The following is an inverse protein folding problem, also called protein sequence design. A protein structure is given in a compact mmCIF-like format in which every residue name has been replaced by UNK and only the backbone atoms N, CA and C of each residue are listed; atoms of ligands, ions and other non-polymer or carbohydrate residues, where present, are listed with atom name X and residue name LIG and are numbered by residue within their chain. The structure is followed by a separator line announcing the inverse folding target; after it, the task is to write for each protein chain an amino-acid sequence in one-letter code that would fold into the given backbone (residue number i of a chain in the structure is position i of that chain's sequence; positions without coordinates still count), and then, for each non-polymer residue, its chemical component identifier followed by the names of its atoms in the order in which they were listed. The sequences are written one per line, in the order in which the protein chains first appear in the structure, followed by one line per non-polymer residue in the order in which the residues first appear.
data_IF_680411385360
#
_entry.id   IF_680411385360
#
_cell.length_a   1.000
_cell.length_b   1.000
_cell.length_c   1.000
_cell.angle_alpha   90.00
_cell.angle_beta   90.00
_cell.angle_gamma   90.00
#
_symmetry.space_group_name_H-M   'P 1'
#
loop_
_entity.id
_entity.type
_entity.pdbx_description
1 polymer ?
#
# COMPACT_ATOMS: atom_id res chain seq x y z
N UNK A 1 16.46 -16.57 29.90
CA UNK A 1 15.81 -16.37 28.39
C UNK A 1 15.56 -14.58 28.45
N UNK A 2 16.05 -13.88 27.69
CA UNK A 2 15.72 -12.94 27.54
C UNK A 2 14.07 -12.11 26.96
N UNK A 3 12.81 -11.60 28.27
CA UNK A 3 11.72 -11.81 27.35
C UNK A 3 11.60 -10.93 25.95
N UNK A 4 12.52 -9.51 26.22
CA UNK A 4 12.44 -8.44 25.08
C UNK A 4 13.03 -9.47 23.75
N UNK A 5 13.81 -10.30 23.47
CA UNK A 5 14.29 -11.28 22.35
C UNK A 5 12.91 -11.98 21.78
N UNK A 6 12.62 -12.76 23.36
CA UNK A 6 11.14 -13.70 22.64
C UNK A 6 10.04 -12.86 22.17
N UNK A 7 10.07 -11.66 22.50
CA UNK A 7 8.53 -10.50 22.11
C UNK A 7 9.31 -10.31 20.45
N UNK A 8 10.46 -9.51 20.27
CA UNK A 8 10.65 -9.24 19.31
C UNK A 8 10.60 -10.80 18.21
N UNK A 9 11.21 -11.64 18.03
CA UNK A 9 10.85 -12.71 17.22
C UNK A 9 9.25 -13.28 17.02
N UNK A 10 8.01 -13.13 17.98
CA UNK A 10 7.15 -13.23 17.93
C UNK A 10 6.57 -11.90 16.84
N UNK A 11 7.47 -11.12 17.28
CA UNK A 11 6.71 -9.79 16.17
C UNK A 11 7.31 -9.88 14.84
N UNK A 12 8.61 -10.40 14.52
CA UNK A 12 8.45 -10.43 12.87
C UNK A 12 8.11 -12.03 12.54
N UNK A 13 7.96 -12.92 13.09
CA UNK A 13 7.06 -14.01 12.41
C UNK A 13 5.65 -14.05 11.86
N UNK A 14 4.95 -12.46 12.73
CA UNK A 14 3.51 -12.11 12.71
C UNK A 14 3.70 -11.16 11.64
N UNK A 15 4.56 -10.21 11.42
CA UNK A 15 4.75 -9.39 10.42
C UNK A 15 4.83 -9.87 8.77
N UNK A 16 5.78 -10.73 8.91
CA UNK A 16 5.99 -11.92 8.00
C UNK A 16 4.67 -12.67 7.43
N UNK A 17 3.89 -13.14 8.36
CA UNK A 17 3.02 -14.16 8.49
C UNK A 17 1.95 -12.66 7.81
N UNK A 18 1.73 -12.00 8.40
CA UNK A 18 0.87 -10.68 7.51
C UNK A 18 0.97 -10.19 6.15
N UNK A 19 2.32 -9.52 5.83
CA UNK A 19 2.80 -9.68 4.64
C UNK A 19 2.21 -10.97 3.34
N UNK A 20 2.77 -11.88 4.01
CA UNK A 20 2.70 -13.30 3.16
C UNK A 20 1.09 -13.35 3.12
N UNK A 21 0.56 -13.44 4.13
CA UNK A 21 -1.36 -13.76 3.73
C UNK A 21 -2.05 -12.46 2.34
N UNK A 22 -1.36 -11.37 2.89
CA UNK A 22 -1.50 -10.22 2.45
C UNK A 22 -1.54 -10.05 0.94
N UNK A 23 -0.20 -10.81 0.19
CA UNK A 23 0.35 -10.67 -1.01
C UNK A 23 -0.52 -11.75 -1.63
N UNK A 24 -0.30 -13.12 -1.29
CA UNK A 24 -1.43 -14.03 -1.89
C UNK A 24 -2.54 -14.33 -1.94
N UNK A 25 -3.16 -13.22 -0.98
CA UNK A 25 -4.63 -13.17 -1.59
C UNK A 25 -4.95 -12.31 -2.45
N UNK A 26 -4.19 -11.39 -2.51
CA UNK A 26 -4.36 -10.00 -3.31
C UNK A 26 -3.83 -10.95 -5.12
N UNK A 27 -3.05 -11.14 -4.95
CA UNK A 27 -2.79 -12.09 -6.21
C UNK A 27 -3.48 -13.14 -6.52
N UNK A 28 -3.97 -13.88 -5.76
CA UNK A 28 -5.24 -14.87 -5.93
C UNK A 28 -6.37 -14.16 -6.24
N UNK A 29 -6.32 -13.39 -6.13
CA UNK A 29 -7.71 -12.43 -6.33
C UNK A 29 -7.61 -11.29 -7.40
N UNK A 30 -6.67 -11.23 -7.96
CA UNK A 30 -6.60 -9.78 -8.72
C UNK A 30 -5.63 -10.74 -10.20
N UNK A 31 -4.68 -11.17 -10.03
CA UNK A 31 -3.61 -12.21 -10.96
C UNK A 31 -4.49 -11.92 -12.28
N UNK A 32 -5.68 -11.93 -12.58
CA UNK A 32 -6.40 -11.20 -14.12
C UNK A 32 -5.93 -9.87 -14.24
N UNK A 33 -5.60 -8.80 -13.46
CA UNK A 33 -5.28 -7.59 -13.90
C UNK A 33 -3.84 -7.38 -14.08
N UNK A 34 -3.24 -8.28 -13.46
CA UNK A 34 -1.85 -7.94 -13.56
C UNK A 34 -0.91 -8.93 -14.55
N UNK A 35 0.22 -8.99 -15.37
CA UNK A 35 1.09 -9.79 -16.24
C UNK A 35 2.36 -10.37 -14.65
N UNK A 36 1.63 -11.45 -14.64
CA UNK A 36 2.09 -12.23 -13.71
C UNK A 36 2.76 -13.55 -14.74
N UNK A 37 4.12 -13.43 -15.39
CA UNK A 37 4.98 -14.38 -15.93
C UNK A 37 5.86 -14.74 -15.33
N UNK A 38 6.28 -14.85 -14.01
CA UNK A 38 7.13 -15.52 -13.02
C UNK A 38 6.05 -16.00 -12.13
N UNK A 39 6.46 -17.55 -11.85
CA UNK A 39 5.79 -17.99 -11.09
C UNK A 39 6.29 -18.39 -9.41
N UNK A 40 7.30 -17.56 -9.50
CA UNK A 40 7.65 -16.42 -7.81
C UNK A 40 7.24 -15.53 -7.67
N UNK A 41 6.44 -14.70 -8.41
CA UNK A 41 6.04 -13.83 -7.94
C UNK A 41 5.41 -13.18 -6.09
N UNK A 42 5.05 -14.03 -6.06
CA UNK A 42 4.70 -14.31 -4.18
C UNK A 42 5.44 -14.14 -3.09
N UNK A 43 6.98 -15.06 -3.32
CA UNK A 43 8.37 -14.94 -3.01
C UNK A 43 8.75 -13.62 -3.28
N UNK A 44 8.59 -13.21 -4.25
CA UNK A 44 9.75 -12.37 -4.34
C UNK A 44 8.60 -10.72 -3.98
N UNK A 45 7.35 -10.41 -4.20
CA UNK A 45 6.69 -9.16 -3.67
C UNK A 45 6.68 -9.31 -2.31
N UNK A 46 6.64 -10.49 -1.33
CA UNK A 46 6.77 -10.95 -0.03
C UNK A 46 8.23 -10.37 0.54
N UNK A 47 9.21 -10.77 -0.10
CA UNK A 47 10.45 -10.59 0.03
C UNK A 47 11.03 -8.49 -0.15
N UNK A 48 10.61 -8.15 -1.02
CA UNK A 48 10.40 -6.83 -1.55
C UNK A 48 9.31 -5.67 -0.83
N UNK A 49 7.91 -6.19 0.04
CA UNK A 49 7.60 -5.35 1.21
C UNK A 49 8.31 -5.72 2.35
N UNK A 50 9.38 -6.63 2.66
CA UNK A 50 9.92 -6.75 3.72
C UNK A 50 10.78 -6.09 3.93
N UNK A 51 11.67 -5.70 2.98
CA UNK A 51 12.65 -5.25 2.39
C UNK A 51 12.63 -3.63 2.39
N UNK A 52 11.50 -3.09 1.79
CA UNK A 52 10.69 -1.71 1.77
C UNK A 52 10.53 -1.44 3.36
N UNK A 53 9.81 -2.13 4.08
CA UNK A 53 9.08 -1.69 5.13
C UNK A 53 10.56 -1.65 6.33
N UNK A 54 11.33 -2.66 6.23
CA UNK A 54 12.63 -2.19 6.69
C UNK A 54 13.58 -1.29 6.27
N UNK A 55 13.66 -0.45 5.20
CA UNK A 55 14.78 0.25 4.57
C UNK A 55 14.19 1.34 4.89
N UNK A 56 12.33 1.90 4.97
CA UNK A 56 12.02 3.02 5.20
C UNK A 56 11.85 3.29 6.30
N UNK A 57 11.98 2.09 7.28
CA UNK A 57 11.91 2.36 8.55
C UNK A 57 10.09 2.43 8.83
N UNK A 58 9.24 1.82 7.87
CA UNK A 58 8.04 2.28 7.65
C UNK A 58 7.41 1.67 9.29
N UNK A 59 5.89 2.34 9.47
CA UNK A 59 5.33 1.75 10.66
C UNK A 59 4.46 0.93 10.06
N UNK A 60 3.88 -0.23 11.47
CA UNK A 60 2.78 -0.62 10.89
C UNK A 60 1.23 -0.40 10.61
N UNK A 61 1.09 1.08 11.07
CA UNK A 61 0.15 1.70 10.17
C UNK A 61 0.40 2.02 8.75
N UNK A 62 1.20 2.60 8.45
CA UNK A 62 2.12 2.87 7.13
C UNK A 62 1.72 1.26 6.67
N UNK A 63 2.26 0.19 6.80
CA UNK A 63 1.97 -1.53 5.86
C UNK A 63 0.18 -1.17 5.88
N UNK A 64 -0.51 -1.14 6.86
CA UNK A 64 -1.98 -1.31 6.43
C UNK A 64 -2.55 -0.52 6.06
N UNK A 65 -1.80 0.65 5.64
CA UNK A 65 -2.63 1.76 4.52
C UNK A 65 -1.69 1.37 3.14
N UNK A 66 -0.64 1.00 3.45
CA UNK A 66 -0.28 0.45 1.74
C UNK A 66 -1.18 -0.68 1.45
N UNK A 67 -1.79 -1.72 2.09
CA UNK A 67 -2.36 -2.26 2.23
C UNK A 67 -3.87 -2.07 1.81
N UNK A 68 -4.22 -1.04 2.50
CA UNK A 68 -5.81 -0.46 1.96
C UNK A 68 -5.66 0.16 0.36
N UNK A 69 -4.52 1.20 0.04
CA UNK A 69 -4.54 2.01 -0.78
C UNK A 69 -4.25 0.97 -2.45
N UNK A 70 -3.52 -0.11 -2.26
CA UNK A 70 -3.51 -1.58 -3.22
C UNK A 70 -4.71 -2.43 -3.44
N UNK A 71 -4.93 -2.69 -2.49
CA UNK A 71 -6.85 -3.26 -2.81
C UNK A 71 -7.98 -2.34 -2.85
N UNK A 72 -7.64 -0.78 -3.11
CA UNK A 72 -8.73 0.13 -3.57
C UNK A 72 -8.40 0.16 -4.76
N UNK A 73 -7.01 0.28 -5.41
CA UNK A 73 -6.77 0.13 -6.48
C UNK A 73 -7.36 -0.87 -7.55
N UNK A 74 -6.51 -2.01 -6.97
CA UNK A 74 -7.32 -3.08 -7.86
C UNK A 74 -8.79 -3.45 -7.74
N UNK A 75 -9.40 -2.89 -6.93
CA UNK A 75 -11.05 -3.13 -7.06
C UNK A 75 -11.03 -1.86 -8.14
N UNK A 76 -10.89 -0.27 -8.20
CA UNK A 76 -11.32 0.39 -9.46
C UNK A 76 -10.74 -0.19 -10.51
N UNK A 77 -9.34 -0.95 -10.67
CA UNK A 77 -9.17 -1.41 -12.11
C UNK A 77 -10.36 -2.56 -12.38
N UNK A 78 -10.85 -3.74 -11.76
CA UNK A 78 -11.73 -4.51 -11.56
C UNK A 78 -12.86 -4.19 -11.78
N UNK A 79 -13.40 -3.33 -11.13
CA UNK A 79 -14.72 -2.70 -11.86
C UNK A 79 -15.05 -1.93 -12.81
N UNK A 80 -13.68 -1.24 -13.37
CA UNK A 80 -13.71 0.05 -14.64
C UNK A 80 -14.05 -1.60 -15.61
N UNK A 81 -15.15 -1.31 -16.16
CA UNK A 81 -15.68 -1.86 -17.18
C UNK A 81 -14.83 -1.84 -18.91
N UNK A 82 -14.26 -0.45 -18.38
CA UNK A 82 -13.60 0.14 -19.77
C UNK A 82 -12.14 0.01 -19.61
N UNK A 83 -11.30 -0.01 -18.99
CA UNK A 83 -9.73 -0.15 -18.88
C UNK A 83 -9.48 -0.50 -17.59
N UNK A 84 -8.86 -1.66 -17.53
CA UNK A 84 -7.79 -1.56 -16.57
C UNK A 84 -7.12 -0.70 -16.26
N UNK A 85 -6.58 -0.24 -15.41
CA UNK A 85 -6.04 1.26 -14.81
C UNK A 85 -4.20 0.61 -14.48
N UNK A 86 -3.88 -0.72 -14.74
CA UNK A 86 -2.64 -1.34 -14.15
C UNK A 86 -2.03 -1.26 -15.72
N UNK A 87 -2.31 -1.05 -16.45
CA UNK A 87 -1.62 -0.73 -18.29
C UNK A 87 -1.00 -0.04 -18.03
N UNK A 88 -1.29 1.33 -17.24
CA UNK A 88 -0.58 2.59 -16.86
C UNK A 88 1.16 2.24 -15.83
N UNK A 89 0.69 1.40 -15.01
CA UNK A 89 2.09 0.70 -14.60
C UNK A 89 2.39 -0.46 -15.48
N UNK A 90 2.03 -0.58 -16.48
CA UNK A 90 2.78 -1.70 -17.18
C UNK A 90 2.09 -3.18 -16.58
N UNK A 91 1.38 -3.27 -15.92
CA UNK A 91 0.47 -4.15 -15.22
C UNK A 91 1.81 -5.16 -14.17
N UNK A 92 2.80 -3.84 -13.56
CA UNK A 92 3.67 -4.55 -12.82
C UNK A 92 3.05 -4.27 -10.99
N UNK A 93 3.03 -5.41 -10.45
CA UNK A 93 2.50 -5.91 -9.02
C UNK A 93 3.69 -4.96 -8.45
N UNK A 94 5.05 -4.57 -8.65
CA UNK A 94 5.73 -4.51 -7.60
C UNK A 94 5.96 -2.46 -7.58
N UNK A 95 5.63 -2.28 -8.49
CA UNK A 95 5.50 -0.80 -9.12
C UNK A 95 4.02 -0.35 -8.20
N UNK A 96 2.91 -0.69 -8.22
CA UNK A 96 2.00 -0.40 -7.72
C UNK A 96 1.89 -0.57 -6.24
N UNK A 97 3.04 -1.47 -5.32
CA UNK A 97 3.53 -1.34 -4.37
C UNK A 97 4.05 -0.08 -4.00
N UNK A 98 5.11 -0.15 -4.35
CA UNK A 98 5.65 0.87 -4.26
C UNK A 98 5.16 2.43 -4.14
N UNK A 99 4.20 2.44 -5.61
CA UNK A 99 3.35 3.96 -5.51
C UNK A 99 2.44 3.57 -3.98
N UNK A 100 2.09 2.94 -3.95
CA UNK A 100 1.03 2.78 -2.60
C UNK A 100 1.67 2.95 -1.16
N UNK A 101 3.06 2.71 -1.01
CA UNK A 101 4.11 2.93 -0.32
C UNK A 101 4.86 4.54 0.09
N UNK A 102 4.78 4.88 -1.26
CA UNK A 102 4.57 6.66 -1.21
C UNK A 102 3.37 6.97 -0.66
N UNK A 103 2.40 6.70 -1.64
CA UNK A 103 1.14 7.46 -1.05
C UNK A 103 0.59 7.04 0.55
N UNK A 104 1.32 6.32 1.23
CA UNK A 104 1.23 5.90 2.45
C UNK A 104 1.82 7.05 3.28
N UNK A 105 2.78 7.69 2.98
CA UNK A 105 3.39 8.90 3.80
C UNK A 105 2.57 9.66 4.56
N UNK A 106 2.29 10.13 5.40
CA UNK A 106 1.34 11.20 6.15
C UNK A 106 1.81 12.73 5.27
N UNK A 107 1.17 13.15 4.94
CA UNK A 107 1.07 14.70 4.24
C UNK A 107 0.93 15.50 5.45
N UNK A 108 0.44 15.89 6.40
CA UNK A 108 -0.51 16.52 7.30
C UNK A 108 0.01 17.63 7.44
N UNK A 109 1.12 18.47 6.87
CA UNK A 109 1.46 19.85 7.67
C UNK A 109 0.97 21.31 6.69
N UNK A 110 0.37 21.99 8.07
CA UNK A 110 -0.70 23.25 7.32
C UNK A 110 0.18 23.74 6.58
N UNK A 111 1.60 23.78 6.49
CA UNK A 111 2.61 24.44 5.30
C UNK A 111 3.05 23.54 4.11
N UNK A 112 2.41 24.63 2.91
CA UNK A 112 3.03 23.92 2.14
C UNK A 112 4.04 23.94 1.52
N UNK A 113 5.49 24.56 1.97
CA UNK A 113 6.51 24.22 1.57
C UNK A 113 6.87 23.01 1.94
N UNK A 114 6.89 22.68 3.34
CA UNK A 114 7.00 21.35 4.23
C UNK A 114 6.19 20.02 3.45
N UNK A 115 5.30 20.70 3.01
CA UNK A 115 4.81 19.39 2.47
C UNK A 115 5.38 18.98 0.87
N UNK A 116 5.79 20.27 -0.03
CA UNK A 116 6.49 19.84 -0.83
C UNK A 116 7.96 19.00 -0.57
N UNK A 117 8.57 19.30 0.57
CA UNK A 117 9.68 19.10 0.95
C UNK A 117 9.96 17.38 1.24
N UNK A 118 9.04 17.15 1.75
CA UNK A 118 8.46 15.99 2.52
C UNK A 118 8.34 14.81 1.72
N UNK A 119 7.29 15.21 0.56
CA UNK A 119 7.51 14.28 -0.80
C UNK A 119 8.24 13.97 -1.58
N UNK A 120 9.55 15.31 -1.85
CA UNK A 120 9.99 15.13 -2.77
C UNK A 120 11.19 13.96 -1.81
N UNK A 121 11.41 14.03 -0.21
CA UNK A 121 11.99 13.43 0.03
C UNK A 121 11.57 11.74 -0.04
N UNK A 122 10.22 11.65 -0.06
CA UNK A 122 9.72 10.82 -0.10
C UNK A 122 9.97 9.92 -1.17
N UNK A 123 9.74 10.71 -2.78
CA UNK A 123 10.03 10.03 -3.68
C UNK A 123 11.73 9.80 -4.00
N UNK A 124 12.67 10.45 -3.47
CA UNK A 124 13.98 10.03 -3.57
C UNK A 124 14.40 8.69 -2.95
N UNK A 125 13.90 8.91 -1.54
CA UNK A 125 13.53 7.52 -0.48
C UNK A 125 13.15 6.25 -1.35
N UNK A 126 11.60 6.32 -1.63
CA UNK A 126 11.63 4.63 -2.52
C UNK A 126 12.24 4.93 -3.82
N UNK A 127 12.68 5.57 -4.54
CA UNK A 127 13.75 5.64 -6.06
C UNK A 127 14.97 4.44 -5.24
N UNK A 128 15.36 5.22 -4.20
CA UNK A 128 16.92 4.60 -3.51
C UNK A 128 16.62 3.36 -3.30
N UNK A 129 15.26 3.40 -2.61
CA UNK A 129 15.24 1.45 -1.86
C UNK A 129 14.96 0.23 -3.08
N UNK A 130 14.13 0.98 -4.35
CA UNK A 130 13.36 0.29 -5.18
C UNK A 130 14.16 0.54 -6.57
N UNK A 131 15.10 0.59 -6.09
CA UNK A 131 16.00 1.15 -7.96
C UNK A 131 15.38 1.32 -8.72
N UNK A 132 13.85 1.91 -8.92
CA UNK A 132 13.26 2.84 -9.95
C UNK A 132 13.47 3.87 -10.27
N UNK A 133 13.64 4.38 -11.15
CA UNK A 133 13.91 6.21 -11.04
C UNK A 133 13.07 6.80 -10.27
N UNK A 134 13.66 8.26 -10.14
CA UNK A 134 12.75 8.87 -9.19
C UNK A 134 11.70 9.74 -10.59
N UNK A 135 12.07 9.30 -11.83
CA UNK A 135 10.91 9.62 -12.76
C UNK A 135 9.83 8.73 -12.74
N UNK A 136 9.90 7.13 -12.57
CA UNK A 136 9.11 6.17 -12.70
C UNK A 136 8.59 6.25 -10.98
N UNK A 137 8.88 6.23 -9.80
CA UNK A 137 8.48 6.80 -8.61
C UNK A 137 7.08 7.47 -8.96
N UNK A 138 7.39 8.95 -9.30
CA UNK A 138 6.76 9.96 -9.48
C UNK A 138 5.73 10.10 -10.09
N UNK A 139 5.62 8.98 -11.57
CA UNK A 139 4.68 8.70 -12.45
C UNK A 139 3.63 7.85 -11.58
N UNK A 140 4.24 6.92 -11.21
CA UNK A 140 3.48 5.53 -10.52
C UNK A 140 2.51 6.29 -9.39
N UNK A 141 2.76 6.73 -8.52
CA UNK A 141 2.47 7.61 -7.46
C UNK A 141 1.51 8.53 -8.01
N UNK A 142 1.96 8.99 -9.31
CA UNK A 142 0.51 10.38 -9.73
C UNK A 142 -0.59 9.37 -10.52
N UNK A 143 -0.28 8.67 -10.94
CA UNK A 143 -1.60 7.72 -11.68
C UNK A 143 -2.29 6.93 -10.87
N UNK A 144 -1.82 6.18 -9.62
CA UNK A 144 -3.10 5.88 -8.13
C UNK A 144 -3.02 6.61 -7.53
N UNK A 145 -2.90 8.09 -7.74
CA UNK A 145 -3.11 9.05 -7.06
C UNK A 145 -4.51 9.69 -7.68
N UNK A 146 -4.22 9.77 -8.85
CA UNK A 146 -5.42 10.20 -10.03
C UNK A 146 -6.56 9.19 -10.16
N UNK A 147 -6.31 7.80 -10.01
CA UNK A 147 -7.52 6.77 -10.05
C UNK A 147 -8.35 6.70 -8.62
N UNK A 148 -7.15 6.54 -7.22
CA UNK A 148 -7.87 6.25 -6.15
C UNK A 148 -8.88 7.73 -5.96
N UNK A 149 -8.82 9.36 -6.26
CA UNK A 149 -9.23 10.49 -6.38
C UNK A 149 -10.54 10.20 -7.05
N UNK A 150 -10.62 9.80 -8.57
CA UNK A 150 -11.78 10.18 -9.21
C UNK A 150 -12.81 8.89 -8.82
N UNK A 151 -12.46 7.68 -8.70
CA UNK A 151 -13.20 6.72 -8.03
C UNK A 151 -13.50 6.92 -6.77
N UNK A 152 -13.31 8.13 -5.65
CA UNK A 152 -14.13 7.92 -4.44
C UNK A 152 -15.25 8.54 -4.90
N UNK A 153 -16.42 7.63 -5.19
CA UNK A 153 -18.08 8.66 -5.59
C UNK A 153 -18.35 9.02 -3.76
N UNK A 154 -17.75 8.48 -2.95
CA UNK A 154 -18.55 9.39 -1.33
C UNK A 154 -18.21 10.73 -1.21
N UNK A 155 -17.56 12.05 -2.41
CA UNK A 155 -17.00 12.94 -2.16
C UNK A 155 -17.34 13.86 -3.49
N UNK A 156 -18.20 13.60 -4.34
CA UNK A 156 -18.28 14.20 -5.82
C UNK A 156 -19.45 15.50 -5.19
N UNK A 157 -19.71 15.86 -4.23
CA UNK A 157 -20.99 16.74 -4.00
C UNK A 157 -20.49 17.89 -3.03
N UNK A 158 -19.34 17.75 -2.80
CA UNK A 158 -18.18 19.31 -1.99
C UNK A 158 -17.19 19.39 -2.78
N UNK A 159 -17.25 20.30 -4.16
CA UNK A 159 -16.60 20.68 -5.05
C UNK A 159 -15.06 21.80 -4.62
N UNK A 160 -15.51 22.07 -3.28
CA UNK A 160 -13.83 23.23 -2.09
C UNK A 160 -13.70 21.86 -1.38
N UNK A 161 -13.76 20.39 -1.72
CA UNK A 161 -13.19 19.34 -0.39
C UNK A 161 -11.90 18.35 -1.36
N UNK A 162 -10.75 19.16 -2.13
CA UNK A 162 -10.08 18.48 -3.19
C UNK A 162 -8.62 18.78 -2.26
N UNK A 163 -8.77 19.91 -1.15
CA UNK A 163 -7.46 20.42 -0.27
C UNK A 163 -7.59 19.38 1.32
N UNK A 164 -8.76 18.88 1.34
CA UNK A 164 -8.96 18.03 2.68
C UNK A 164 -8.25 16.52 2.22
N UNK A 165 -8.86 16.22 1.18
CA UNK A 165 -8.02 14.48 0.35
C UNK A 165 -6.13 14.70 0.70
N UNK A 166 -6.27 15.59 0.38
CA UNK A 166 -4.61 16.17 1.10
C UNK A 166 -4.23 15.59 2.24
N UNK A 167 -5.40 16.40 3.34
CA UNK A 167 -5.03 16.20 5.20
C UNK A 167 -5.61 15.26 5.66
N UNK A 168 -6.36 13.98 5.18
CA UNK A 168 -6.88 13.21 5.76
C UNK A 168 -5.92 12.05 4.93
N UNK A 169 -5.60 11.91 3.97
CA UNK A 169 -5.22 10.87 3.34
C UNK A 169 -6.19 10.24 2.56
N UNK A 170 -5.55 8.92 1.67
CA UNK A 170 -6.51 7.96 0.80
C UNK A 170 -7.10 6.61 1.58
N UNK A 171 -6.94 6.79 2.60
CA UNK A 171 -7.59 5.59 3.53
C UNK A 171 -8.38 6.31 4.75
N UNK A 172 -9.47 6.29 5.01
CA UNK A 172 -10.29 6.06 6.13
C UNK A 172 -10.11 5.64 7.29
N UNK A 173 -10.24 6.22 8.44
CA UNK A 173 -9.68 5.39 10.05
C UNK A 173 -10.68 4.26 9.78
N UNK A 174 -12.00 3.55 9.11
CA UNK A 174 -13.33 2.78 9.63
C UNK A 174 -12.56 2.12 8.40
N UNK A 175 -11.70 2.26 7.16
CA UNK A 175 -11.16 1.03 6.25
C UNK A 175 -9.66 0.62 7.10
N UNK A 176 -8.98 1.23 7.94
CA UNK A 176 -7.93 1.02 8.39
C UNK A 176 -8.55 -0.36 9.90
N UNK A 177 -9.77 0.47 10.43
CA UNK A 177 -10.25 -0.83 11.20
C UNK A 177 -10.51 -2.11 10.82
N UNK A 178 -11.57 -2.08 9.74
CA UNK A 178 -12.21 -2.88 9.12
C UNK A 178 -10.62 -3.72 8.36
N UNK A 179 -9.74 -3.23 8.29
CA UNK A 179 -8.90 -4.01 7.53
C UNK A 179 -7.91 -5.05 9.14
N UNK A 180 -8.34 -4.40 10.34
CA UNK A 180 -7.37 -5.10 11.77
C UNK A 180 -9.00 -5.85 12.03
N UNK A 181 -10.09 -5.51 11.51
CA UNK A 181 -10.77 -6.65 11.91
C UNK A 181 -10.93 -8.07 11.41
N UNK A 182 -10.83 -7.70 9.94
CA UNK A 182 -10.31 -9.06 8.92
C UNK A 182 -8.90 -9.96 9.37
N UNK A 183 -7.91 -9.15 9.67
CA UNK A 183 -6.58 -9.38 9.92
C UNK A 183 -6.80 -10.38 11.34
N UNK A 184 -7.18 -9.65 12.63
CA UNK A 184 -7.54 -10.07 13.74
C UNK A 184 -8.41 -11.87 14.03
N UNK A 185 -9.61 -12.04 12.64
CA UNK A 185 -10.03 -13.19 12.40
C UNK A 185 -9.43 -13.95 11.87
N UNK A 186 -8.39 -13.76 10.81
CA UNK A 186 -7.98 -14.61 10.11
C UNK A 186 -6.69 -14.94 10.88
N UNK A 187 -6.13 -14.20 12.40
CA UNK A 187 -5.05 -14.68 12.49
C UNK A 187 -5.67 -15.63 14.17
N UNK A 188 -6.83 -15.61 14.62
CA UNK A 188 -7.25 -16.46 15.03
C UNK A 188 -7.56 -17.82 14.63
N UNK A 189 -8.21 -17.74 13.73
CA UNK A 189 -8.19 -18.70 12.80
C UNK A 189 -7.30 -19.63 12.82
N UNK A 190 -6.57 -18.82 11.83
CA UNK A 190 -5.04 -19.69 11.64
C UNK A 190 -4.24 -20.18 13.07
N UNK A 191 -4.23 -19.77 14.21
CA UNK A 191 -3.54 -20.18 15.40
C UNK A 191 -4.20 -20.73 16.16
N UNK A 192 -5.29 -20.93 16.42
CA UNK A 192 -6.16 -21.46 16.66
C UNK A 192 -6.94 -21.16 18.25
N UNK A 193 -6.47 -19.55 18.20
CA UNK A 193 -6.40 -18.48 19.04
C UNK A 193 -8.41 -18.38 19.31
N UNK A 194 -8.59 -18.82 20.30
CA UNK A 194 -10.20 -18.82 21.16
C UNK A 194 -10.23 -17.03 21.64
#
# INVERSE_FOLDING_TARGET
MNPLASGRKQFLVLNRFLISHFIKEILNKYSHLLNIEDDNIDSKAIQFVETVLKRARSSRLQFKTVCCIVTKFLKCCNNNVRSNYMKFLKYDFLKLIVAAFVLSVPNRTNDYGQRLITRDYCYTLFSKITGLSLDEVTNCSSILRAVLIHNNLEREQDSLYWTHLREEGYVNTTEIEQFDRAYKKTLQEYFHLS
#
